data_IF_662610631691
#
_entry.id   IF_662610631691
#
_cell.length_a   1.000
_cell.length_b   1.000
_cell.length_c   1.000
_cell.angle_alpha   90.00
_cell.angle_beta   90.00
_cell.angle_gamma   90.00
#
_symmetry.space_group_name_H-M   'P 1'
#
loop_
_entity.id
_entity.type
_entity.pdbx_description
1 polymer ?
#
# COMPACT_ATOMS: atom_id res chain seq x y z
N UNK A 1 -8.05 21.80 0.05
CA UNK A 1 -7.88 20.86 -0.83
C UNK A 1 -9.11 19.80 -1.49
N UNK A 2 -9.00 19.48 -2.68
CA UNK A 2 -10.04 18.92 -3.82
C UNK A 2 -10.17 17.17 -2.99
N UNK A 3 -11.58 17.51 -3.61
CA UNK A 3 -11.91 15.33 -2.94
C UNK A 3 -10.81 14.62 -4.10
N UNK A 4 -10.17 15.11 -5.13
CA UNK A 4 -9.01 14.33 -5.95
C UNK A 4 -7.65 14.36 -5.23
N UNK A 5 -8.00 15.26 -4.36
CA UNK A 5 -6.21 15.75 -3.75
C UNK A 5 -6.38 14.37 -1.98
N UNK A 6 -7.27 14.22 -2.03
CA UNK A 6 -7.98 13.37 -1.11
C UNK A 6 -7.38 12.03 -1.17
N UNK A 7 -7.67 11.68 -1.76
CA UNK A 7 -8.15 10.40 -2.90
C UNK A 7 -6.87 9.84 -3.43
N UNK A 8 -6.34 11.08 -3.83
CA UNK A 8 -4.72 10.30 -4.69
C UNK A 8 -3.75 10.49 -3.20
N UNK A 9 -3.93 11.37 -2.22
CA UNK A 9 -3.21 11.10 -0.90
C UNK A 9 -3.27 9.93 -0.30
N UNK A 10 -4.52 9.01 -0.19
CA UNK A 10 -5.34 7.85 0.39
C UNK A 10 -4.47 6.67 0.04
N UNK A 11 -4.50 7.03 -1.90
CA UNK A 11 -3.72 5.67 -2.45
C UNK A 11 -2.00 5.85 -2.25
N UNK A 12 -1.23 7.21 -2.41
CA UNK A 12 -0.08 6.76 -1.84
C UNK A 12 0.48 6.56 -0.71
N UNK A 13 -0.57 6.74 0.19
CA UNK A 13 -0.24 6.01 1.77
C UNK A 13 -0.46 4.79 1.73
N UNK A 14 -1.51 4.05 0.97
CA UNK A 14 -1.35 2.95 1.44
C UNK A 14 -0.74 1.76 0.40
N UNK A 15 -0.27 2.29 -1.01
CA UNK A 15 1.06 1.90 -1.87
C UNK A 15 2.30 2.22 -0.78
N UNK A 16 2.83 3.09 -0.27
CA UNK A 16 3.64 2.61 0.50
C UNK A 16 4.03 2.53 1.84
N UNK A 17 3.07 1.57 2.28
CA UNK A 17 2.69 0.98 4.08
C UNK A 17 2.86 -0.60 2.61
N UNK A 18 2.18 -0.82 1.84
CA UNK A 18 2.23 -2.17 1.16
C UNK A 18 3.78 -2.18 1.03
N UNK A 19 4.37 -0.71 0.51
CA UNK A 19 6.12 -1.06 0.00
C UNK A 19 6.93 -1.35 1.33
N UNK A 20 6.46 -0.81 2.75
CA UNK A 20 7.40 -0.76 3.33
C UNK A 20 6.87 -2.33 4.60
N UNK A 21 5.51 -2.66 4.23
CA UNK A 21 5.55 -3.87 4.96
C UNK A 21 6.08 -4.97 4.01
N UNK A 22 6.11 -5.29 3.08
CA UNK A 22 7.23 -5.89 1.79
C UNK A 22 8.33 -5.82 2.24
N UNK A 23 9.55 -4.16 2.50
CA UNK A 23 10.72 -4.20 2.28
C UNK A 23 11.12 -4.90 3.84
N UNK A 24 10.25 -4.72 4.78
CA UNK A 24 10.39 -5.51 6.45
C UNK A 24 10.18 -7.06 6.63
N UNK A 25 9.94 -7.47 5.54
CA UNK A 25 9.86 -9.02 5.11
C UNK A 25 11.36 -9.38 3.66
N UNK A 26 11.17 -8.70 3.35
CA UNK A 26 12.93 -8.77 2.67
C UNK A 26 12.28 -9.52 1.22
N UNK A 27 10.91 -9.41 1.13
CA UNK A 27 10.82 -9.84 -0.14
C UNK A 27 10.50 -8.91 -1.63
N UNK A 28 10.74 -9.38 -2.61
CA UNK A 28 10.38 -8.53 -3.62
C UNK A 28 9.22 -7.94 -4.27
N UNK A 29 8.57 -7.47 -4.82
CA UNK A 29 7.63 -7.31 -5.86
C UNK A 29 7.13 -8.79 -6.35
N UNK A 30 7.77 -9.03 -7.42
CA UNK A 30 7.83 -10.35 -8.11
C UNK A 30 7.10 -11.76 -6.76
N UNK A 31 7.96 -11.95 -5.40
CA UNK A 31 7.59 -12.47 -4.77
C UNK A 31 6.64 -12.44 -4.03
N UNK A 32 5.77 -10.69 -3.79
CA UNK A 32 4.54 -10.68 -3.26
C UNK A 32 3.40 -10.63 -4.46
N UNK A 33 4.01 -10.75 -5.57
CA UNK A 33 2.86 -11.15 -6.66
C UNK A 33 2.34 -12.09 -6.88
N UNK A 34 3.54 -13.19 -6.44
CA UNK A 34 3.74 -14.42 -6.69
C UNK A 34 2.56 -14.93 -5.32
N UNK A 35 3.12 -14.40 -4.01
CA UNK A 35 2.33 -14.97 -2.82
C UNK A 35 0.75 -14.48 -2.78
N UNK A 36 0.36 -13.23 -3.22
CA UNK A 36 -0.84 -12.65 -3.54
C UNK A 36 -1.80 -13.18 -5.00
N UNK A 37 -1.13 -13.99 -5.78
CA UNK A 37 -1.75 -14.34 -6.25
C UNK A 37 -2.36 -13.12 -7.52
N UNK A 38 -1.78 -12.44 -8.21
CA UNK A 38 -1.74 -10.99 -8.38
C UNK A 38 -0.51 -10.17 -9.56
N UNK A 39 -0.91 -10.19 -10.71
CA UNK A 39 0.30 -9.56 -11.54
C UNK A 39 1.09 -8.17 -11.05
N UNK A 40 2.61 -8.76 -11.35
CA UNK A 40 3.70 -7.58 -11.05
C UNK A 40 3.52 -6.66 -10.82
N UNK A 41 3.49 -6.51 -12.04
CA UNK A 41 2.87 -4.23 -12.65
C UNK A 41 1.86 -4.16 -11.57
N UNK A 42 0.66 -4.90 -11.03
CA UNK A 42 0.08 -3.96 -10.40
C UNK A 42 0.36 -4.62 -9.49
N UNK A 43 1.12 -5.16 -8.80
CA UNK A 43 2.26 -4.56 -7.11
C UNK A 43 2.56 -3.35 -7.53
N UNK A 44 3.47 -2.92 -8.57
CA UNK A 44 4.11 -1.76 -8.71
C UNK A 44 3.49 -0.53 -8.92
N UNK A 45 2.33 -0.69 -9.74
CA UNK A 45 1.03 0.25 -9.60
C UNK A 45 0.29 0.18 -8.33
N UNK A 46 0.30 -0.33 -7.66
CA UNK A 46 -0.22 -0.10 -6.02
C UNK A 46 0.71 0.41 -5.13
N UNK A 47 1.86 0.52 -5.17
CA UNK A 47 3.06 1.06 -4.41
C UNK A 47 3.28 2.68 -4.90
N UNK A 48 3.14 2.83 -6.07
CA UNK A 48 2.98 4.14 -6.70
C UNK A 48 1.68 5.18 -6.47
N UNK A 49 0.61 4.54 -5.49
CA UNK A 49 -0.57 4.99 -5.77
C UNK A 49 -1.25 5.05 -7.14
N UNK A 50 -0.82 4.45 -8.28
CA UNK A 50 -1.51 4.96 -9.05
C UNK A 50 -2.89 3.94 -9.68
N UNK A 51 -2.99 2.99 -8.80
CA UNK A 51 -4.12 2.11 -8.50
C UNK A 51 -5.37 2.21 -7.22
N UNK A 52 -6.28 1.89 -6.77
CA UNK A 52 -6.98 1.76 -5.89
C UNK A 52 -7.27 0.05 -5.70
N UNK A 53 -6.79 -0.63 -5.13
CA UNK A 53 -6.91 -1.76 -5.27
C UNK A 53 -8.39 -2.35 -4.62
N UNK A 54 -9.11 -3.42 -5.21
CA UNK A 54 -10.34 -3.99 -4.35
C UNK A 54 -10.35 -4.53 -3.43
N UNK A 55 -11.21 -4.61 -2.43
CA UNK A 55 -11.26 -4.93 -1.07
C UNK A 55 -10.64 -6.41 -0.86
N UNK A 56 -10.78 -6.98 -2.11
CA UNK A 56 -10.64 -9.04 -2.21
C UNK A 56 -8.69 -8.55 -2.44
N UNK A 57 -8.52 -7.82 -3.21
CA UNK A 57 -6.80 -7.38 -3.58
C UNK A 57 -6.24 -6.74 -2.14
N UNK A 58 -7.21 -6.35 -1.04
CA UNK A 58 -6.39 -5.98 0.02
C UNK A 58 -6.27 -7.46 0.79
N UNK A 59 -7.09 -7.82 1.18
CA UNK A 59 -7.04 -9.59 1.35
C UNK A 59 -5.92 -10.44 1.29
N UNK A 60 -5.94 -10.28 -0.20
CA UNK A 60 -4.86 -11.11 -0.82
C UNK A 60 -3.60 -10.38 -0.32
N UNK A 61 -3.58 -9.01 -0.91
CA UNK A 61 -2.09 -8.76 -0.07
C UNK A 61 -1.83 -8.80 1.14
N UNK A 62 -2.73 -8.89 2.34
CA UNK A 62 -2.40 -8.70 3.47
C UNK A 62 -2.15 -10.41 4.26
N UNK A 63 -2.51 -11.22 3.22
CA UNK A 63 -2.27 -12.36 3.73
C UNK A 63 -0.70 -12.97 3.07
N UNK A 64 -0.26 -12.73 2.01
CA UNK A 64 0.65 -12.56 1.19
C UNK A 64 1.61 -12.23 2.15
N UNK A 65 1.88 -10.60 2.45
CA UNK A 65 2.26 -10.08 3.39
C UNK A 65 2.21 -10.82 4.69
N UNK A 66 1.60 -11.01 5.38
CA UNK A 66 1.16 -12.02 6.57
C UNK A 66 0.74 -10.83 7.59
N UNK A 67 0.24 -10.41 7.60
CA UNK A 67 -0.39 -9.07 9.03
C UNK A 67 -1.83 -9.22 8.00
N UNK A 68 -2.59 -8.76 9.07
CA UNK A 68 -4.44 -8.40 9.18
C UNK A 68 -4.03 -7.13 8.41
N UNK A 69 -5.72 -6.90 8.16
CA UNK A 69 -5.93 -5.54 7.06
C UNK A 69 -5.35 -4.88 8.10
N UNK A 70 -5.73 -4.56 9.98
CA UNK A 70 -6.21 -3.99 10.98
C UNK A 70 -4.61 -3.27 10.89
N UNK A 71 -3.29 -4.31 10.92
CA UNK A 71 -1.91 -3.68 11.20
C UNK A 71 -1.70 -3.02 9.30
N UNK A 72 -2.22 -3.59 8.43
CA UNK A 72 -1.65 -2.57 7.13
C UNK A 72 -2.16 -1.25 6.91
N UNK A 73 -3.53 -1.47 8.05
CA UNK A 73 -4.02 0.29 7.99
C UNK A 73 -3.31 0.95 9.07
N UNK A 74 -3.21 0.38 9.79
CA UNK A 74 -2.27 0.94 11.04
C UNK A 74 -1.03 1.51 9.90
N UNK A 75 -0.22 1.20 9.23
CA UNK A 75 0.77 1.20 8.69
C UNK A 75 0.40 2.62 7.73
N UNK A 76 -0.37 2.21 6.71
CA UNK A 76 -1.34 3.30 5.78
C UNK A 76 -1.75 4.37 6.42
N UNK A 77 -1.96 4.51 8.17
CA UNK A 77 -2.06 5.70 9.08
C UNK A 77 -1.31 6.33 9.17
N UNK A 78 -0.11 5.90 9.33
CA UNK A 78 1.75 6.26 9.72
C UNK A 78 1.65 7.03 8.32
N UNK A 79 1.86 6.34 7.34
CA UNK A 79 2.57 6.79 5.53
C UNK A 79 1.63 8.54 5.29
N UNK A 80 0.51 8.05 5.62
CA UNK A 80 -0.98 9.23 5.29
C UNK A 80 -0.44 10.11 6.60
N UNK A 81 -0.05 10.06 7.79
CA UNK A 81 0.52 11.33 9.04
C UNK A 81 2.23 11.85 8.61
N UNK A 82 2.77 10.72 8.09
CA UNK A 82 4.62 10.97 7.35
C UNK A 82 3.86 11.98 5.99
N UNK A 83 3.32 12.01 4.85
CA UNK A 83 2.75 12.56 3.51
C UNK A 83 2.36 13.70 4.14
N UNK A 84 1.23 13.96 4.99
CA UNK A 84 1.02 15.14 6.21
C UNK A 84 1.61 16.29 6.19
N UNK A 85 2.68 16.10 7.51
CA UNK A 85 3.62 16.68 8.05
C UNK A 85 4.95 17.05 7.01
N UNK A 86 5.39 16.36 6.05
CA UNK A 86 5.70 16.97 5.04
C UNK A 86 5.26 17.97 4.09
N UNK A 87 4.59 17.82 4.12
CA UNK A 87 3.59 19.56 3.10
C UNK A 87 3.86 20.44 4.14
N UNK A 88 3.60 20.45 5.43
CA UNK A 88 4.05 21.45 6.43
C UNK A 88 5.22 21.95 6.06
N UNK A 89 6.47 21.85 5.97
CA UNK A 89 7.64 22.22 5.51
C UNK A 89 7.91 22.23 4.01
#
# INVERSE_FOLDING_TARGET
MSLDDVKTRRRRAFGKAVAALRRNRRISQEKLALNAGIDRSYVGQIERGEKSPTLDKIWQLSDALGVTPVEMFTQVLVEQQVLDDGQDR
#
